data_IF_840687069895
#
_entry.id   IF_840687069895
#
_cell.length_a   1.000
_cell.length_b   1.000
_cell.length_c   1.000
_cell.angle_alpha   90.00
_cell.angle_beta   90.00
_cell.angle_gamma   90.00
#
_symmetry.space_group_name_H-M   'P 1'
#
loop_
_entity.id
_entity.type
_entity.pdbx_description
1 polymer ?
#
# COMPACT_ATOMS: atom_id res chain seq x y z
N UNK A 1 -16.53 46.58 -8.52
CA UNK A 1 -15.33 45.93 -9.11
C UNK A 1 -15.71 44.50 -9.45
N UNK A 2 -15.89 43.79 -10.51
CA UNK A 2 -16.27 42.71 -10.60
C UNK A 2 -15.39 41.77 -11.23
N UNK A 3 -14.80 41.00 -11.00
CA UNK A 3 -13.67 40.22 -11.50
C UNK A 3 -14.43 38.97 -12.27
N UNK A 4 -14.63 39.50 -13.75
CA UNK A 4 -14.86 38.02 -14.37
C UNK A 4 -14.26 36.87 -14.28
N UNK A 5 -14.18 36.30 -13.92
CA UNK A 5 -13.32 34.69 -14.11
C UNK A 5 -13.78 34.09 -15.44
N UNK A 6 -12.64 34.54 -16.77
CA UNK A 6 -12.60 34.33 -17.67
C UNK A 6 -12.32 32.78 -17.41
N UNK A 7 -12.87 32.10 -17.91
CA UNK A 7 -13.31 30.78 -18.13
C UNK A 7 -12.09 30.35 -19.28
N UNK A 8 -11.45 29.76 -19.22
CA UNK A 8 -10.77 29.39 -20.58
C UNK A 8 -10.69 28.27 -21.16
N UNK A 9 -12.18 28.60 -22.09
CA UNK A 9 -12.32 27.93 -23.40
C UNK A 9 -11.09 27.20 -24.29
N UNK A 10 -10.67 25.97 -23.25
CA UNK A 10 -9.76 25.02 -23.91
C UNK A 10 -10.41 24.12 -24.98
N UNK A 11 -10.25 24.80 -26.31
CA UNK A 11 -10.82 24.69 -27.36
C UNK A 11 -10.85 22.49 -27.41
N UNK A 12 -12.12 22.70 -27.89
CA UNK A 12 -11.97 21.07 -27.72
C UNK A 12 -11.19 20.15 -28.77
N UNK A 13 -10.49 20.76 -29.66
CA UNK A 13 -10.01 20.54 -30.80
C UNK A 13 -8.48 20.31 -29.95
N UNK A 14 -8.48 21.23 -29.09
CA UNK A 14 -6.99 21.31 -28.35
C UNK A 14 -7.14 19.68 -27.53
N UNK A 15 -7.75 19.37 -26.94
CA UNK A 15 -8.01 18.36 -25.96
C UNK A 15 -8.05 17.16 -27.03
N UNK A 16 -8.94 17.00 -28.32
CA UNK A 16 -9.10 15.98 -29.05
C UNK A 16 -7.68 15.59 -29.40
N UNK A 17 -6.71 16.41 -29.69
CA UNK A 17 -5.40 16.36 -30.57
C UNK A 17 -4.14 15.77 -29.37
N UNK A 18 -4.94 16.39 -28.36
CA UNK A 18 -3.86 16.05 -27.02
C UNK A 18 -4.12 14.73 -26.94
N UNK A 19 -5.22 14.08 -26.64
CA UNK A 19 -5.66 12.68 -26.39
C UNK A 19 -5.19 11.60 -27.83
N UNK A 20 -5.27 12.33 -28.69
CA UNK A 20 -4.88 11.77 -30.05
C UNK A 20 -3.14 11.36 -30.04
N UNK A 21 -2.60 12.00 -29.80
CA UNK A 21 -1.47 12.27 -29.52
C UNK A 21 -0.82 11.35 -28.30
N UNK A 22 -1.50 11.28 -26.99
CA UNK A 22 -1.07 10.71 -26.21
C UNK A 22 -1.20 8.80 -26.32
N UNK A 23 -2.39 8.59 -27.27
CA UNK A 23 -2.86 7.52 -27.63
C UNK A 23 -2.17 7.20 -28.59
N UNK A 24 -1.59 7.79 -29.45
CA UNK A 24 -0.54 6.92 -30.29
C UNK A 24 1.37 7.27 -29.82
N UNK A 25 0.97 8.11 -28.51
CA UNK A 25 2.67 7.64 -27.99
C UNK A 25 2.41 6.19 -26.82
N UNK A 26 1.01 5.44 -27.07
CA UNK A 26 1.19 4.28 -26.44
C UNK A 26 1.43 4.99 -24.84
N UNK A 27 0.36 6.10 -24.25
CA UNK A 27 1.13 6.06 -22.76
C UNK A 27 0.76 5.54 -21.76
N UNK A 28 -1.01 4.54 -22.14
CA UNK A 28 -1.55 3.82 -21.18
C UNK A 28 -1.20 2.13 -21.13
N UNK A 29 -0.23 2.16 -22.45
CA UNK A 29 0.43 0.42 -22.49
C UNK A 29 1.31 0.33 -21.35
N UNK A 30 2.40 0.51 -20.93
CA UNK A 30 2.92 0.08 -19.63
C UNK A 30 2.39 -0.14 -18.61
N UNK A 31 0.50 0.82 -18.12
CA UNK A 31 -0.29 0.15 -17.39
C UNK A 31 -0.96 -1.15 -17.60
N UNK A 32 -1.24 -1.54 -19.16
CA UNK A 32 -1.68 -2.29 -19.41
C UNK A 32 -1.20 -3.79 -19.41
N UNK A 33 0.23 -3.72 -19.84
CA UNK A 33 1.35 -4.35 -19.99
C UNK A 33 1.19 -5.15 -18.50
N UNK A 34 1.57 -4.03 -17.61
CA UNK A 34 1.24 -4.20 -16.16
C UNK A 34 0.35 -4.99 -15.47
N UNK A 35 -0.88 -4.77 -15.84
CA UNK A 35 -2.32 -5.38 -15.59
C UNK A 35 -2.14 -7.02 -16.02
N UNK A 36 -1.85 -7.22 -17.52
CA UNK A 36 -1.65 -8.06 -18.11
C UNK A 36 -0.93 -9.10 -17.66
N UNK A 37 0.16 -9.40 -17.58
CA UNK A 37 1.51 -9.27 -16.29
C UNK A 37 0.53 -10.19 -14.95
N UNK A 38 0.49 -9.63 -14.55
CA UNK A 38 -0.28 -9.90 -13.04
C UNK A 38 -1.48 -10.59 -13.57
N UNK A 39 -2.54 -10.49 -14.45
CA UNK A 39 -3.28 -11.31 -14.37
C UNK A 39 -3.15 -13.06 -15.29
N UNK A 40 -1.87 -12.44 -15.97
CA UNK A 40 -1.56 -13.92 -16.23
C UNK A 40 -0.19 -14.90 -15.35
N UNK A 41 -0.07 -13.77 -14.52
CA UNK A 41 1.25 -14.38 -13.29
C UNK A 41 -0.40 -15.01 -12.82
N UNK A 42 -1.25 -14.67 -12.36
CA UNK A 42 -2.25 -15.01 -11.48
C UNK A 42 -3.22 -16.12 -11.71
N UNK A 43 -3.46 -16.34 -13.37
CA UNK A 43 -3.74 -17.33 -14.46
C UNK A 43 -3.02 -18.44 -14.24
N UNK A 44 -2.04 -18.41 -14.26
CA UNK A 44 -0.52 -19.35 -14.21
C UNK A 44 -0.79 -19.60 -13.02
N UNK A 45 -1.74 -20.29 -12.00
CA UNK A 45 -1.37 -20.41 -10.50
C UNK A 45 -0.08 -21.48 -10.45
N UNK A 46 0.76 -21.76 -9.35
CA UNK A 46 1.86 -21.80 -9.18
C UNK A 46 2.49 -23.17 -10.41
N UNK A 47 2.29 -22.76 -11.54
CA UNK A 47 3.14 -23.97 -12.22
C UNK A 47 5.23 -23.68 -11.83
N UNK A 48 5.33 -24.10 -10.71
CA UNK A 48 6.45 -23.59 -10.04
C UNK A 48 7.24 -22.61 -10.37
N UNK A 49 6.82 -21.95 -9.14
CA UNK A 49 7.07 -20.77 -8.76
C UNK A 49 9.29 -21.16 -9.12
N UNK A 50 9.99 -20.44 -9.98
CA UNK A 50 11.33 -20.66 -9.72
C UNK A 50 12.28 -20.06 -8.55
N UNK A 51 12.67 -21.10 -9.06
CA UNK A 51 13.62 -21.65 -7.46
C UNK A 51 14.03 -20.76 -7.27
N UNK A 52 14.79 -19.80 -7.84
CA UNK A 52 15.93 -18.50 -7.18
C UNK A 52 14.23 -17.64 -6.60
N UNK A 53 13.08 -17.50 -6.92
CA UNK A 53 12.17 -16.54 -6.87
C UNK A 53 11.59 -17.49 -5.06
N UNK A 54 11.70 -18.50 -5.52
CA UNK A 54 11.32 -19.15 -3.97
C UNK A 54 12.30 -19.02 -2.84
N UNK A 55 13.60 -19.11 -3.15
CA UNK A 55 14.92 -18.96 -1.98
C UNK A 55 15.00 -17.25 -1.66
N UNK A 56 14.37 -16.40 -2.83
CA UNK A 56 14.27 -14.93 -2.44
C UNK A 56 12.81 -14.67 -1.34
N UNK A 57 11.85 -15.55 -1.20
CA UNK A 57 11.04 -15.40 -0.56
C UNK A 57 10.74 -16.32 0.45
N UNK A 58 11.94 -17.03 1.05
CA UNK A 58 12.46 -17.65 2.33
C UNK A 58 12.38 -16.62 3.05
N UNK A 59 11.99 -17.01 5.09
CA UNK A 59 11.75 -16.27 5.50
C UNK A 59 13.62 -15.54 6.38
N UNK A 60 13.24 -14.63 6.32
CA UNK A 60 15.02 -14.27 6.79
C UNK A 60 15.51 -15.00 7.98
N UNK A 61 16.67 -15.28 8.01
CA UNK A 61 17.58 -15.93 9.48
C UNK A 61 17.02 -15.43 10.64
N UNK A 62 16.49 -15.92 11.79
CA UNK A 62 15.94 -15.01 12.83
C UNK A 62 17.09 -13.93 13.69
N UNK A 63 18.32 -14.48 13.57
CA UNK A 63 19.88 -13.86 13.41
C UNK A 63 19.28 -12.01 12.84
N UNK A 64 18.79 -12.48 11.54
CA UNK A 64 18.41 -10.89 10.75
C UNK A 64 17.42 -10.36 11.36
N UNK A 65 16.55 -10.73 11.94
CA UNK A 65 15.13 -9.91 12.49
C UNK A 65 15.69 -8.52 13.10
N UNK A 66 15.31 -7.59 12.77
CA UNK A 66 15.30 -6.54 13.47
C UNK A 66 14.38 -6.59 15.06
N UNK A 67 15.85 -6.01 16.02
CA UNK A 67 15.20 -6.52 17.25
C UNK A 67 14.15 -5.37 17.60
N UNK A 68 12.86 -5.49 18.15
CA UNK A 68 11.77 -4.79 18.42
C UNK A 68 12.36 -3.51 19.81
N UNK A 69 12.41 -2.58 19.58
CA UNK A 69 12.19 -1.56 20.92
C UNK A 69 12.32 -2.09 22.35
N UNK A 70 12.51 -1.34 23.26
CA UNK A 70 11.61 -1.40 24.66
C UNK A 70 10.66 -1.03 24.63
N UNK A 71 10.18 0.20 24.31
CA UNK A 71 8.43 0.92 24.39
C UNK A 71 7.66 0.01 23.33
N UNK A 72 8.33 -0.52 22.00
CA UNK A 72 7.43 -1.81 21.00
C UNK A 72 7.45 -2.67 21.88
N UNK A 73 7.97 -3.51 22.66
CA UNK A 73 8.04 -4.68 23.62
C UNK A 73 6.43 -4.38 24.78
N UNK A 74 6.81 -3.08 25.26
CA UNK A 74 5.75 -2.59 26.60
C UNK A 74 4.68 -2.85 25.85
N UNK A 75 4.22 -2.17 24.63
CA UNK A 75 3.34 -1.65 23.78
C UNK A 75 2.37 -2.75 23.72
N UNK A 76 3.51 -4.28 22.84
CA UNK A 76 2.88 -5.38 22.88
C UNK A 76 2.65 -6.23 23.60
N UNK A 77 2.91 -6.15 24.92
CA UNK A 77 2.43 -7.07 25.87
C UNK A 77 1.42 -6.23 26.58
N UNK A 78 0.58 -5.01 26.58
CA UNK A 78 -0.18 -4.42 26.57
C UNK A 78 -1.51 -4.63 25.76
N UNK A 79 -1.36 -5.16 24.48
CA UNK A 79 -2.10 -5.69 23.13
C UNK A 79 -2.30 -7.24 23.34
N UNK A 80 -1.63 -8.02 23.52
CA UNK A 80 -1.70 -9.01 24.23
C UNK A 80 -2.77 -9.14 25.60
N UNK A 81 -2.79 -8.37 26.39
CA UNK A 81 -3.28 -8.23 27.43
C UNK A 81 -4.71 -8.06 27.14
N UNK A 82 -5.05 -6.92 26.07
CA UNK A 82 -6.07 -6.51 25.50
C UNK A 82 -7.01 -7.49 24.55
N UNK A 83 -6.31 -8.23 24.17
CA UNK A 83 -6.64 -9.48 22.82
C UNK A 83 -7.17 -10.24 23.90
N UNK A 84 -6.66 -10.86 24.77
CA UNK A 84 -7.34 -11.56 25.77
C UNK A 84 -8.82 -10.67 26.22
N UNK A 85 -8.77 -9.63 26.57
CA UNK A 85 -10.56 -9.16 27.13
C UNK A 85 -11.27 -9.00 25.82
N UNK A 86 -10.73 -8.39 24.69
CA UNK A 86 -11.31 -8.10 23.62
C UNK A 86 -11.18 -9.26 22.54
N UNK A 87 -11.27 -10.56 22.54
CA UNK A 87 -11.01 -11.47 21.51
C UNK A 87 -11.54 -10.75 19.91
N UNK A 88 -12.67 -10.58 20.02
CA UNK A 88 -13.12 -9.75 18.77
C UNK A 88 -12.92 -8.83 18.10
N UNK A 89 -11.67 -7.81 19.25
CA UNK A 89 -11.19 -6.65 18.27
C UNK A 89 -10.34 -6.79 17.31
N UNK A 90 -9.76 -6.12 16.58
CA UNK A 90 -8.68 -6.72 15.20
C UNK A 90 -7.38 -5.64 16.12
N UNK A 91 -6.20 -6.88 15.93
CA UNK A 91 -5.07 -6.32 16.45
C UNK A 91 -4.81 -5.05 16.03
N UNK A 92 -5.36 -4.61 14.87
CA UNK A 92 -4.90 -3.02 14.44
C UNK A 92 -5.08 -2.11 14.88
N UNK A 93 -6.65 -2.06 15.24
CA UNK A 93 -7.24 -1.26 16.68
C UNK A 93 -6.50 -1.31 18.01
N UNK A 94 -6.26 -2.58 18.54
CA UNK A 94 -5.55 -2.76 19.27
C UNK A 94 -4.45 -1.85 19.99
N UNK A 95 -3.74 -1.84 18.87
CA UNK A 95 -2.35 -1.32 18.75
C UNK A 95 -2.85 0.17 18.60
N UNK A 96 -3.50 0.57 18.01
CA UNK A 96 -3.99 2.34 17.40
C UNK A 96 -4.19 2.54 19.11
N UNK A 97 -4.99 1.99 19.77
CA UNK A 97 -5.60 2.61 21.15
C UNK A 97 -4.45 2.28 21.92
N UNK A 98 -3.94 1.05 22.45
CA UNK A 98 -2.57 1.41 23.19
C UNK A 98 -1.83 2.70 22.80
N UNK A 99 -1.44 2.70 21.52
CA UNK A 99 -0.35 3.93 21.22
C UNK A 99 -1.27 4.91 21.01
N UNK A 100 -2.45 5.31 21.45
CA UNK A 100 -2.88 6.47 21.75
C UNK A 100 -2.79 6.89 23.14
N UNK A 101 -2.97 5.94 23.89
CA UNK A 101 -2.60 5.81 25.36
C UNK A 101 -1.40 5.99 25.83
N UNK A 102 -0.83 5.59 25.15
CA UNK A 102 0.63 5.78 25.28
C UNK A 102 0.90 7.26 25.46
N UNK A 103 0.87 7.83 23.88
CA UNK A 103 0.83 9.33 23.65
C UNK A 103 0.20 10.15 24.48
N UNK A 104 -0.78 9.95 25.21
CA UNK A 104 -1.42 10.72 26.21
C UNK A 104 -0.94 10.99 27.47
N UNK A 105 -0.26 9.40 27.76
CA UNK A 105 0.65 9.62 29.28
C UNK A 105 1.46 10.57 29.26
N UNK A 106 2.27 10.67 28.50
CA UNK A 106 3.55 11.33 28.38
C UNK A 106 3.22 13.20 27.96
N UNK A 107 1.79 13.58 27.63
CA UNK A 107 1.27 14.89 27.38
C UNK A 107 1.06 15.78 28.84
#
# INVERSE_FOLDING_TARGET
>A
MKRQFKARKVSVFYVMRWYLFHAMTLWTLPYRITEYDIRQLKLSKPKALPQALVDWSAPLPPEQWAKPSAELREQSALVRELKVMYPEASTDELFAQVKAWVADRYN
#
